data_IF_556821316809
#
_entry.id   IF_556821316809
#
_cell.length_a   1.000
_cell.length_b   1.000
_cell.length_c   1.000
_cell.angle_alpha   90.00
_cell.angle_beta   90.00
_cell.angle_gamma   90.00
#
_symmetry.space_group_name_H-M   'P 1'
#
loop_
_entity.id
_entity.type
_entity.pdbx_description
1 polymer ?
#
# COMPACT_ATOMS: atom_id res chain seq x y z
N UNK A 1 -44.30 24.92 25.50
CA UNK A 1 -43.93 25.32 24.85
C UNK A 1 -44.42 24.65 23.68
N UNK A 2 -45.95 23.89 23.09
CA UNK A 2 -46.00 22.97 22.27
C UNK A 2 -45.59 23.50 20.31
N UNK A 3 -45.03 22.53 20.03
CA UNK A 3 -44.69 23.30 18.09
C UNK A 3 -46.04 23.27 17.81
N UNK A 4 -47.19 22.80 17.94
CA UNK A 4 -48.52 23.57 17.68
C UNK A 4 -48.57 25.04 17.67
N UNK A 5 -47.94 25.41 18.68
CA UNK A 5 -48.62 27.04 19.13
C UNK A 5 -47.64 27.80 18.38
N UNK A 6 -46.55 27.19 18.54
CA UNK A 6 -45.23 27.81 17.52
C UNK A 6 -45.74 28.04 15.86
N UNK A 7 -46.49 27.01 15.58
CA UNK A 7 -46.40 26.51 14.21
C UNK A 7 -47.87 27.34 13.95
N UNK A 8 -48.76 27.48 14.51
CA UNK A 8 -50.15 29.05 14.35
C UNK A 8 -49.70 30.24 14.73
N UNK A 9 -48.62 30.27 15.36
CA UNK A 9 -48.16 31.70 15.18
C UNK A 9 -47.48 32.30 14.09
N UNK A 10 -46.35 31.55 13.22
CA UNK A 10 -45.78 31.27 12.10
C UNK A 10 -47.08 31.83 11.36
N UNK A 11 -47.58 31.13 11.09
CA UNK A 11 -48.84 31.37 9.82
C UNK A 11 -49.44 32.21 10.08
N UNK A 12 -50.28 32.89 11.34
CA UNK A 12 -50.51 34.10 11.66
C UNK A 12 -49.61 35.27 10.80
N UNK A 13 -48.38 34.86 11.23
CA UNK A 13 -47.40 36.27 11.10
C UNK A 13 -46.96 36.26 9.28
N UNK A 14 -47.26 35.03 8.71
CA UNK A 14 -47.17 34.71 7.04
C UNK A 14 -48.11 35.53 6.13
N UNK A 15 -49.64 35.29 7.13
CA UNK A 15 -50.63 35.97 6.33
C UNK A 15 -50.83 37.47 6.58
N UNK A 16 -50.20 38.13 7.67
CA UNK A 16 -49.89 39.28 7.81
C UNK A 16 -48.62 40.27 7.27
N UNK A 17 -47.94 39.70 6.74
CA UNK A 17 -46.97 40.11 6.03
C UNK A 17 -46.53 38.99 4.13
N UNK A 18 -47.05 38.97 3.18
CA UNK A 18 -46.81 37.92 2.31
C UNK A 18 -45.59 38.40 1.73
N UNK A 19 -45.30 39.73 1.93
CA UNK A 19 -44.45 40.26 1.48
C UNK A 19 -42.71 40.28 1.85
N UNK A 20 -42.80 39.65 3.15
CA UNK A 20 -41.69 39.02 3.79
C UNK A 20 -41.47 37.89 3.80
N UNK A 21 -42.82 36.60 3.86
CA UNK A 21 -42.81 35.18 3.58
C UNK A 21 -41.77 35.10 2.53
N UNK A 22 -42.06 35.19 1.12
CA UNK A 22 -41.02 35.39 0.11
C UNK A 22 -39.27 35.33 0.14
N UNK A 23 -39.07 36.58 0.86
CA UNK A 23 -38.21 36.68 1.15
C UNK A 23 -37.38 36.07 2.44
N UNK A 24 -38.04 35.35 3.24
CA UNK A 24 -37.28 34.53 4.11
C UNK A 24 -37.14 33.23 3.61
N UNK A 25 -38.21 32.58 2.69
CA UNK A 25 -38.04 31.56 2.21
C UNK A 25 -36.84 31.63 0.72
N UNK A 26 -36.61 32.49 0.21
CA UNK A 26 -35.26 32.48 -0.59
C UNK A 26 -34.14 32.63 0.20
N UNK A 27 -34.11 33.68 1.60
CA UNK A 27 -32.64 33.59 2.49
C UNK A 27 -32.87 32.32 2.91
N UNK A 28 -33.89 31.49 3.38
CA UNK A 28 -33.51 30.27 4.06
C UNK A 28 -33.46 28.83 2.75
N UNK A 29 -33.31 28.93 1.46
CA UNK A 29 -32.51 27.89 0.53
C UNK A 29 -31.40 28.59 0.30
N UNK A 30 -30.96 30.20 -0.04
CA UNK A 30 -29.78 30.07 -0.04
C UNK A 30 -28.64 29.67 0.85
N UNK A 31 -29.57 30.09 2.42
CA UNK A 31 -28.50 29.20 3.48
C UNK A 31 -28.13 27.42 2.99
N UNK A 32 -29.58 27.39 2.91
CA UNK A 32 -29.26 25.76 2.59
C UNK A 32 -28.67 25.13 2.06
N UNK A 33 -28.14 25.87 0.84
CA UNK A 33 -27.06 25.46 -0.43
C UNK A 33 -26.38 26.07 0.26
N UNK A 34 -25.90 26.77 1.06
CA UNK A 34 -24.39 27.46 1.32
C UNK A 34 -24.01 25.92 2.14
N UNK A 35 -24.77 25.45 3.14
CA UNK A 35 -24.74 23.95 4.16
C UNK A 35 -24.91 23.06 3.93
N UNK A 36 -25.69 22.56 2.38
CA UNK A 36 -25.06 21.34 1.55
C UNK A 36 -23.38 21.30 1.13
N UNK A 37 -23.46 22.55 0.37
CA UNK A 37 -21.69 23.03 -0.41
C UNK A 37 -21.15 22.78 1.30
N UNK A 38 -20.81 22.95 1.99
CA UNK A 38 -20.01 23.04 2.75
C UNK A 38 -20.01 21.46 3.66
N UNK A 39 -21.21 21.10 3.88
CA UNK A 39 -21.08 19.61 3.82
C UNK A 39 -19.99 18.89 3.07
N UNK A 40 -20.64 19.33 1.84
CA UNK A 40 -20.09 18.29 0.86
C UNK A 40 -17.94 19.11 0.78
N UNK A 41 -18.10 19.96 0.85
CA UNK A 41 -16.63 20.16 0.84
C UNK A 41 -15.84 19.65 2.16
N UNK A 42 -16.29 18.96 2.99
CA UNK A 42 -15.77 18.82 4.47
C UNK A 42 -15.58 17.05 3.89
N UNK A 43 -16.90 16.71 3.59
CA UNK A 43 -16.71 15.47 3.23
C UNK A 43 -15.56 14.58 2.64
N UNK A 44 -15.51 15.26 0.71
CA UNK A 44 -14.50 15.51 0.01
C UNK A 44 -12.90 15.34 0.49
N UNK A 45 -12.88 15.91 1.56
CA UNK A 45 -11.63 16.46 1.93
C UNK A 45 -11.53 15.28 2.85
N UNK A 46 -11.77 14.45 3.67
CA UNK A 46 -11.75 13.69 4.83
C UNK A 46 -11.64 12.19 3.88
N UNK A 47 -12.63 12.46 3.05
CA UNK A 47 -12.29 10.64 1.84
C UNK A 47 -11.59 10.88 1.19
N UNK A 48 -10.51 12.01 0.85
CA UNK A 48 -9.35 11.84 0.19
C UNK A 48 -8.25 11.84 1.58
N UNK A 49 -8.37 12.60 2.09
CA UNK A 49 -7.14 12.27 3.34
C UNK A 49 -7.58 10.92 3.45
N UNK A 50 -8.34 9.95 3.90
CA UNK A 50 -8.70 8.72 4.13
C UNK A 50 -7.91 7.85 2.95
N UNK A 51 -8.28 8.46 2.14
CA UNK A 51 -7.49 7.59 1.03
C UNK A 51 -5.77 7.99 0.84
N UNK A 52 -5.75 8.73 1.01
CA UNK A 52 -4.06 8.57 0.87
C UNK A 52 -3.35 8.38 2.46
N UNK A 53 -4.15 7.62 3.14
CA UNK A 53 -3.23 7.49 4.69
C UNK A 53 -3.82 5.87 4.55
N UNK A 54 -4.94 5.25 4.06
CA UNK A 54 -4.89 4.07 3.22
C UNK A 54 -3.95 3.17 2.36
N UNK A 55 -3.66 4.41 1.00
CA UNK A 55 -2.54 4.63 0.06
C UNK A 55 -1.22 4.02 0.59
N UNK A 56 -1.29 5.10 1.10
CA UNK A 56 0.27 5.02 2.24
C UNK A 56 0.66 3.57 3.21
N UNK A 57 -0.58 3.13 4.06
CA UNK A 57 -0.52 1.89 4.45
C UNK A 57 -0.16 0.76 3.62
N UNK A 58 -0.98 0.48 2.97
CA UNK A 58 -0.97 -0.65 1.45
C UNK A 58 0.65 -0.21 1.12
N UNK A 59 1.60 0.73 0.89
CA UNK A 59 2.53 0.63 0.13
C UNK A 59 3.78 0.86 1.15
N UNK A 60 3.47 0.97 2.88
CA UNK A 60 4.10 1.13 3.79
C UNK A 60 4.22 -0.76 4.49
N UNK A 61 3.03 -1.38 4.39
CA UNK A 61 2.78 -2.92 4.25
C UNK A 61 4.02 -3.95 2.80
N UNK A 62 4.09 -3.26 1.83
CA UNK A 62 4.88 -4.11 0.72
C UNK A 62 6.23 -3.89 1.05
N UNK A 63 6.58 -2.51 0.99
CA UNK A 63 8.14 -1.93 1.94
C UNK A 63 8.42 -3.38 3.03
N UNK A 64 7.34 -3.51 3.88
CA UNK A 64 7.96 -4.50 5.06
C UNK A 64 7.92 -5.88 4.22
N UNK A 65 7.03 -5.69 3.18
CA UNK A 65 7.78 -7.38 2.39
C UNK A 65 9.16 -7.64 1.86
N UNK A 66 9.10 -6.54 1.39
CA UNK A 66 10.44 -6.54 0.99
C UNK A 66 11.55 -6.21 1.34
N UNK A 67 11.48 -5.86 2.86
CA UNK A 67 12.62 -5.69 3.96
C UNK A 67 12.59 -6.93 4.41
N UNK A 68 11.82 -7.92 4.65
CA UNK A 68 11.47 -8.96 4.93
C UNK A 68 12.43 -10.11 3.87
N UNK A 69 11.91 -10.32 2.70
CA UNK A 69 12.93 -10.60 1.80
C UNK A 69 13.87 -10.14 2.09
N UNK A 70 14.55 -9.15 1.68
CA UNK A 70 15.71 -8.75 1.94
C UNK A 70 16.55 -9.65 2.94
N UNK A 71 16.25 -9.56 4.41
CA UNK A 71 16.48 -10.19 5.74
C UNK A 71 17.25 -11.64 5.15
N UNK A 72 15.77 -12.21 4.39
CA UNK A 72 15.86 -13.72 4.49
C UNK A 72 17.02 -13.67 3.23
N UNK A 73 16.71 -13.01 2.32
CA UNK A 73 18.15 -13.30 1.62
C UNK A 73 19.66 -13.18 2.21
N UNK A 74 19.95 -11.72 2.94
CA UNK A 74 20.83 -11.62 4.16
C UNK A 74 21.48 -12.34 4.51
N UNK A 75 20.42 -13.12 5.27
CA UNK A 75 20.87 -14.14 6.50
C UNK A 75 21.20 -15.08 6.04
N UNK A 76 21.03 -15.23 4.99
CA UNK A 76 21.62 -17.07 3.94
C UNK A 76 23.37 -16.31 3.40
N UNK A 77 23.40 -15.24 3.30
CA UNK A 77 24.74 -15.14 2.71
C UNK A 77 26.20 -14.90 3.99
N UNK A 78 25.16 -14.54 5.24
CA UNK A 78 26.25 -14.28 6.76
C UNK A 78 26.34 -15.65 7.21
N UNK A 79 26.46 -16.72 6.22
CA UNK A 79 26.33 -17.91 7.01
C UNK A 79 27.88 -18.91 6.71
N UNK A 80 28.74 -18.08 6.77
CA UNK A 80 30.28 -18.70 6.66
C UNK A 80 30.05 -19.66 7.68
N UNK A 81 30.93 -20.78 6.71
CA UNK A 81 31.02 -21.95 7.53
C UNK A 81 30.14 -23.37 7.93
N UNK A 82 29.02 -23.20 7.91
CA UNK A 82 28.53 -24.75 7.53
C UNK A 82 27.53 -24.67 6.38
N UNK A 83 27.44 -25.97 5.99
CA UNK A 83 26.62 -26.38 5.27
C UNK A 83 25.07 -26.50 4.80
N UNK A 84 24.39 -25.21 5.23
CA UNK A 84 23.22 -25.51 5.26
C UNK A 84 22.29 -25.84 4.14
N UNK A 85 21.36 -27.39 4.66
CA UNK A 85 20.51 -27.78 3.78
C UNK A 85 20.28 -26.52 2.77
N UNK A 86 20.40 -26.46 1.01
CA UNK A 86 19.75 -25.82 0.11
C UNK A 86 18.17 -26.50 0.04
N UNK A 87 18.01 -27.21 0.82
CA UNK A 87 16.16 -27.34 0.84
C UNK A 87 15.66 -25.77 1.90
N UNK A 88 16.40 -25.86 2.90
CA UNK A 88 16.10 -24.91 3.76
C UNK A 88 15.81 -23.06 2.80
N UNK A 89 17.01 -23.03 2.34
CA UNK A 89 16.85 -21.70 0.92
C UNK A 89 15.46 -21.61 0.62
N UNK A 90 15.79 -22.78 -0.17
CA UNK A 90 14.53 -22.90 -1.21
C UNK A 90 13.25 -23.24 -0.81
N UNK A 91 13.28 -23.54 0.29
CA UNK A 91 11.64 -23.42 1.39
C UNK A 91 11.30 -21.59 1.91
N UNK A 92 12.56 -21.37 2.35
CA UNK A 92 12.58 -19.80 2.70
C UNK A 92 12.23 -19.11 1.02
N UNK A 93 12.86 -19.41 0.13
CA UNK A 93 12.30 -18.90 -1.21
C UNK A 93 11.22 -18.55 -1.60
N UNK A 94 10.61 -19.99 -1.43
CA UNK A 94 9.24 -20.18 -1.72
C UNK A 94 8.26 -19.70 -0.84
N UNK A 95 8.39 -19.83 -0.26
CA UNK A 95 7.31 -18.73 1.44
C UNK A 95 7.81 -17.32 0.86
N UNK A 96 8.31 -16.83 0.56
CA UNK A 96 8.48 -15.33 0.15
C UNK A 96 8.10 -15.69 -1.26
N UNK A 97 7.66 -16.11 -2.02
CA UNK A 97 7.13 -16.20 -3.19
C UNK A 97 5.94 -16.04 -3.35
N UNK A 98 5.40 -17.13 -2.25
CA UNK A 98 4.08 -17.18 -1.94
C UNK A 98 3.27 -15.70 -1.14
N UNK A 99 4.00 -15.11 -0.45
CA UNK A 99 3.99 -13.92 0.16
C UNK A 99 3.82 -13.08 -1.19
N UNK A 100 4.51 -12.65 -1.79
CA UNK A 100 4.56 -11.88 -2.88
C UNK A 100 3.55 -12.06 -3.90
N UNK A 101 3.35 -13.46 -3.95
CA UNK A 101 2.11 -13.96 -5.19
C UNK A 101 0.53 -13.60 -4.46
N UNK A 102 0.93 -12.82 -2.82
CA UNK A 102 -0.54 -12.81 -2.15
C UNK A 102 -1.07 -11.26 -2.16
N UNK A 103 0.15 -10.23 -2.32
CA UNK A 103 -0.08 -9.29 -2.40
C UNK A 103 -1.40 -8.83 -3.77
N UNK A 104 -2.36 -7.90 -3.73
CA UNK A 104 -3.51 -7.95 -4.68
C UNK A 104 -2.31 -6.56 -5.73
N UNK A 105 -1.84 -7.03 -6.60
CA UNK A 105 -1.40 -5.54 -7.74
C UNK A 105 -2.31 -4.78 -7.51
N UNK A 106 -3.45 -4.97 -7.93
CA UNK A 106 -4.52 -4.07 -8.51
C UNK A 106 -5.02 -3.19 -7.15
N UNK A 107 -4.45 -3.58 -5.86
CA UNK A 107 -4.95 -2.72 -4.41
C UNK A 107 -3.98 -1.72 -4.57
N UNK A 108 -2.69 -1.71 -5.22
CA UNK A 108 -1.55 -0.58 -5.13
C UNK A 108 -2.06 0.68 -5.51
N UNK A 109 -1.47 1.74 -5.07
CA UNK A 109 -1.92 3.21 -5.47
C UNK A 109 -1.21 3.50 -6.54
N UNK A 110 0.38 3.00 -6.61
CA UNK A 110 1.54 3.92 -7.58
C UNK A 110 1.97 2.52 -8.70
N UNK A 111 2.14 2.79 -9.48
CA UNK A 111 3.03 1.87 -10.67
C UNK A 111 4.09 1.82 -10.54
N UNK A 112 4.99 2.68 -9.94
CA UNK A 112 6.41 2.39 -9.21
C UNK A 112 5.74 1.09 -8.30
N UNK A 113 5.41 1.59 -7.66
CA UNK A 113 5.67 0.68 -6.47
C UNK A 113 4.89 -1.40 -7.28
N UNK A 114 4.10 -0.76 -8.02
CA UNK A 114 3.82 -2.37 -8.68
C UNK A 114 5.19 -2.81 -9.71
N UNK A 115 5.45 -2.12 -10.17
CA UNK A 115 7.18 -2.63 -11.28
C UNK A 115 7.86 -2.74 -9.77
N UNK A 116 8.24 -2.21 -9.44
CA UNK A 116 9.08 -2.49 -8.40
C UNK A 116 8.92 -4.19 -7.46
N UNK A 117 7.62 -4.40 -7.43
CA UNK A 117 7.03 -5.55 -6.83
C UNK A 117 7.10 -7.02 -7.71
N UNK A 118 7.00 -6.61 -9.08
CA UNK A 118 7.22 -6.89 -10.24
C UNK A 118 8.96 -7.91 -10.45
N UNK A 119 9.47 -6.66 -10.38
CA UNK A 119 10.98 -6.97 -10.33
C UNK A 119 11.72 -7.93 -9.16
N UNK A 120 11.12 -7.35 -8.15
CA UNK A 120 11.74 -8.34 -6.82
C UNK A 120 11.32 -9.44 -7.00
N UNK A 121 10.27 -9.94 -7.38
CA UNK A 121 9.14 -11.01 -7.41
C UNK A 121 10.17 -11.96 -8.77
N UNK A 122 10.55 -11.28 -9.93
CA UNK A 122 11.01 -12.01 -11.01
C UNK A 122 12.53 -12.33 -10.21
N UNK A 123 12.99 -11.60 -9.87
CA UNK A 123 14.40 -11.51 -8.87
C UNK A 123 14.64 -12.64 -8.36
N UNK A 124 13.70 -12.66 -7.16
CA UNK A 124 13.26 -14.08 -6.10
C UNK A 124 13.41 -15.07 -6.92
N UNK A 125 12.52 -15.07 -8.14
CA UNK A 125 11.73 -16.56 -9.21
C UNK A 125 13.17 -17.23 -9.48
N UNK A 126 13.83 -16.05 -10.61
CA UNK A 126 15.36 -16.69 -10.57
C UNK A 126 16.21 -16.74 -9.72
N UNK A 127 16.25 -16.89 -8.72
CA UNK A 127 17.14 -17.49 -7.64
C UNK A 127 16.64 -18.51 -7.05
N UNK A 128 15.17 -18.57 -7.49
CA UNK A 128 15.06 -20.04 -6.96
C UNK A 128 15.21 -20.96 -7.65
N UNK A 129 14.91 -20.38 -8.84
CA UNK A 129 14.83 -21.67 -10.16
C UNK A 129 16.87 -21.85 -10.07
N UNK A 130 17.52 -21.11 -9.73
CA UNK A 130 19.19 -21.49 -10.21
C UNK A 130 19.43 -22.06 -8.69
N UNK A 131 19.05 -22.03 -7.24
CA UNK A 131 19.26 -22.79 -6.22
C UNK A 131 18.41 -24.49 -6.68
N UNK A 132 17.45 -24.51 -7.23
CA UNK A 132 16.94 -25.51 -7.58
C UNK A 132 17.62 -26.58 -8.54
N UNK A 133 17.88 -25.74 -9.81
CA UNK A 133 18.79 -25.96 -10.58
C UNK A 133 20.12 -27.10 -10.15
N UNK A 134 20.66 -26.26 -9.13
CA UNK A 134 21.82 -26.72 -8.22
C UNK A 134 21.74 -27.38 -7.63
N UNK A 135 20.52 -27.98 -6.60
CA UNK A 135 20.20 -28.97 -5.97
C UNK A 135 19.98 -30.01 -6.81
N UNK A 136 19.64 -29.60 -8.17
CA UNK A 136 19.19 -31.42 -8.89
C UNK A 136 20.49 -31.71 -9.69
N UNK A 137 21.59 -30.99 -9.56
CA UNK A 137 23.07 -31.08 -10.54
C UNK A 137 23.73 -32.13 -9.79
N UNK A 138 23.53 -31.74 -8.39
CA UNK A 138 23.99 -33.02 -7.37
C UNK A 138 26.25 -32.88 -7.44
N UNK A 139 26.24 -31.58 -7.80
CA UNK A 139 27.86 -30.92 -7.82
C UNK A 139 28.02 -30.62 -6.60
N UNK A 140 29.52 -31.04 -6.47
CA UNK A 140 30.13 -31.50 -5.14
C UNK A 140 30.24 -29.46 -4.87
N UNK A 141 30.12 -29.10 -3.39
CA UNK A 141 29.97 -27.96 -3.01
C UNK A 141 31.37 -26.93 -3.12
N UNK A 142 32.68 -27.40 -3.19
CA UNK A 142 33.67 -27.22 -3.21
C UNK A 142 34.47 -25.87 -3.95
N UNK A 143 33.52 -25.99 -5.04
CA UNK A 143 33.91 -24.90 -6.41
C UNK A 143 32.47 -24.05 -5.81
N UNK A 144 32.33 -24.46 -5.69
CA UNK A 144 30.27 -23.13 -5.58
C UNK A 144 30.45 -22.43 -4.98
N UNK A 145 30.84 -22.34 -3.73
CA UNK A 145 31.25 -21.01 -2.78
C UNK A 145 31.19 -19.90 -3.68
N UNK A 146 31.87 -20.07 -4.48
CA UNK A 146 31.80 -18.77 -5.12
C UNK A 146 30.88 -18.39 -5.77
N UNK A 147 30.14 -19.24 -6.93
CA UNK A 147 29.26 -19.21 -7.75
C UNK A 147 27.88 -18.50 -6.52
N UNK A 148 27.52 -19.24 -5.51
CA UNK A 148 26.40 -19.23 -4.95
C UNK A 148 26.50 -17.64 -4.18
N UNK A 149 27.58 -17.15 -3.34
CA UNK A 149 27.92 -16.00 -3.26
C UNK A 149 27.60 -14.64 -4.70
N UNK A 150 28.28 -14.99 -5.70
CA UNK A 150 27.61 -13.74 -6.87
C UNK A 150 26.60 -13.67 -7.21
N UNK A 151 25.50 -15.21 -7.04
CA UNK A 151 24.09 -14.81 -7.13
C UNK A 151 23.23 -14.27 -6.40
N UNK A 152 23.56 -14.80 -5.19
CA UNK A 152 22.61 -14.29 -3.87
C UNK A 152 23.07 -12.70 -3.67
N UNK A 153 24.36 -12.43 -3.76
CA UNK A 153 24.45 -11.15 -3.66
C UNK A 153 23.79 -9.80 -4.97
N UNK A 154 24.07 -10.48 -6.17
CA UNK A 154 23.24 -10.06 -7.25
C UNK A 154 22.38 -9.90 -7.12
N UNK A 155 21.24 -10.47 -6.43
CA UNK A 155 19.99 -10.64 -6.45
C UNK A 155 19.91 -9.60 -4.99
N UNK A 156 20.64 -9.84 -4.08
CA UNK A 156 20.53 -8.88 -3.03
C UNK A 156 21.15 -6.99 -3.29
N UNK A 157 21.51 -6.91 -3.88
CA UNK A 157 22.25 -5.37 -4.51
C UNK A 157 20.62 -4.97 -5.33
N UNK A 158 20.45 -5.81 -6.32
CA UNK A 158 18.98 -5.45 -7.09
C UNK A 158 17.88 -5.42 -6.44
N UNK A 159 17.90 -5.92 -5.12
CA UNK A 159 16.74 -6.06 -4.38
C UNK A 159 16.42 -4.39 -3.40
N UNK A 160 17.79 -4.32 -3.33
CA UNK A 160 18.15 -3.15 -2.45
C UNK A 160 17.85 -1.77 -3.00
N UNK A 161 18.35 -1.87 -3.93
CA UNK A 161 17.96 -0.48 -5.04
C UNK A 161 16.50 -0.56 -5.67
N UNK A 162 15.46 -1.30 -5.35
CA UNK A 162 14.07 -1.08 -6.30
C UNK A 162 13.27 -1.04 -4.17
N UNK A 163 14.01 -1.49 -3.41
CA UNK A 163 13.47 -0.94 -1.71
C UNK A 163 13.67 0.79 -1.75
N UNK A 164 15.38 0.99 -2.04
CA UNK A 164 15.39 2.64 -2.06
C UNK A 164 14.51 3.23 -3.08
N UNK A 165 14.48 3.07 -4.40
CA UNK A 165 13.38 3.47 -4.65
C UNK A 165 12.05 3.72 -4.52
N UNK A 166 11.18 2.51 -3.95
CA UNK A 166 10.19 2.61 -3.63
C UNK A 166 9.70 3.07 -1.79
N UNK A 167 10.91 3.25 -1.46
CA UNK A 167 11.12 4.26 0.01
C UNK A 167 10.98 5.82 -0.33
N UNK A 168 12.13 6.51 -1.79
CA UNK A 168 11.62 7.72 -2.14
C UNK A 168 9.94 7.86 -2.72
N UNK A 169 9.62 7.07 -3.18
CA UNK A 169 8.32 7.08 -3.94
C UNK A 169 7.65 7.72 -2.45
N UNK A 170 7.40 6.65 -1.49
CA UNK A 170 6.53 6.52 -0.38
C UNK A 170 6.92 8.06 0.69
N UNK A 171 8.04 7.84 0.46
CA UNK A 171 8.46 9.61 1.11
C UNK A 171 7.70 10.50 0.42
N UNK A 172 7.71 10.65 -0.65
CA UNK A 172 6.59 12.08 -1.60
C UNK A 172 5.26 11.74 -1.02
N UNK A 173 4.64 10.84 -0.53
CA UNK A 173 3.25 10.68 0.03
C UNK A 173 2.74 11.07 1.26
N UNK A 174 3.83 11.37 1.77
CA UNK A 174 3.77 12.17 3.60
C UNK A 174 4.60 13.25 3.37
#
# INVERSE_FOLDING_TARGET
>A
MDFVEVWEGFLCWVELHPGLASWVQAVGAIISIWAAWWIANRQIRKVELEKRHSDLAKCTAVLSVFEYVLLTVKNDNSFTYRPRNGNNIRESLSEVLLMLGRIDILSLPDPIIVNALFEVRRSVEILDFKVRDYLLSGRDLIDDHYYKYKLVGMCEVEIERKIKLCKEVVASFS
#
